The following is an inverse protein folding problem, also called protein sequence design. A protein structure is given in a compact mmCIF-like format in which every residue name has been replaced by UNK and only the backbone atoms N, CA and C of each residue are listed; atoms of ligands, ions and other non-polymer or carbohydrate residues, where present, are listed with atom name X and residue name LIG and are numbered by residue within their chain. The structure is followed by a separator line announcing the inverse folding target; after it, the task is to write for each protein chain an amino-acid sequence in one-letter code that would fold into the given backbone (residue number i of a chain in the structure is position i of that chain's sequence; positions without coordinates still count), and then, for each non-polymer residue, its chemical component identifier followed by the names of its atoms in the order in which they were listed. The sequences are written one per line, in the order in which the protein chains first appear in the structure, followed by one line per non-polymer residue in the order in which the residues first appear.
data_IF_155019669598
#
_entry.id   IF_155019669598
#
_cell.length_a   1.000
_cell.length_b   1.000
_cell.length_c   1.000
_cell.angle_alpha   90.00
_cell.angle_beta   90.00
_cell.angle_gamma   90.00
#
_symmetry.space_group_name_H-M   'P 1'
#
loop_
_entity.id
_entity.type
_entity.pdbx_description
1 polymer ?
#
# COMPACT_ATOMS: atom_id res chain seq x y z
N UNK A 1 -9.26 -9.08 4.00
CA UNK A 1 -7.93 -8.82 3.17
C UNK A 1 -7.68 -7.44 3.10
N UNK A 2 -8.59 -7.00 2.44
CA UNK A 2 -8.89 -5.73 1.77
C UNK A 2 -7.97 -4.66 2.97
N UNK A 3 -8.80 -4.61 4.01
CA UNK A 3 -8.80 -3.65 5.08
C UNK A 3 -7.45 -3.96 6.10
N UNK A 4 -6.79 -5.15 5.74
CA UNK A 4 -5.43 -5.15 6.24
C UNK A 4 -4.18 -5.10 5.17
N UNK A 5 -4.51 -5.22 3.86
CA UNK A 5 -3.51 -4.37 3.07
C UNK A 5 -3.55 -3.30 3.07
N UNK A 6 -4.39 -2.62 3.09
CA UNK A 6 -4.89 -1.02 3.34
C UNK A 6 -4.04 -1.10 4.58
N UNK A 7 -3.65 -1.35 5.99
CA UNK A 7 -3.20 -1.31 6.82
C UNK A 7 -1.59 -1.29 6.65
N UNK A 8 -1.58 -2.50 5.85
CA UNK A 8 0.06 -2.96 5.28
C UNK A 8 0.76 -1.70 4.53
N UNK A 9 -0.21 -0.74 3.66
CA UNK A 9 0.11 0.68 2.37
C UNK A 9 0.44 1.15 3.83
N UNK A 10 -0.12 1.93 4.64
CA UNK A 10 0.10 2.65 6.20
C UNK A 10 1.74 2.47 6.30
N UNK A 11 1.94 1.04 6.87
CA UNK A 11 3.12 0.52 7.29
C UNK A 11 4.12 0.91 6.19
N UNK A 12 4.05 0.30 5.17
CA UNK A 12 4.85 0.87 3.65
C UNK A 12 5.11 2.17 3.47
N UNK A 13 3.91 3.08 3.22
CA UNK A 13 4.30 4.39 3.15
C UNK A 13 4.84 4.95 4.53
N UNK A 14 4.74 5.13 5.28
CA UNK A 14 5.01 5.88 6.34
C UNK A 14 6.32 5.73 6.56
N UNK A 15 7.50 4.63 6.26
CA UNK A 15 8.87 5.17 6.38
C UNK A 15 9.76 5.56 5.50
N UNK A 16 8.81 6.37 4.11
CA UNK A 16 9.66 6.62 3.17
C UNK A 16 8.74 8.18 3.06
N UNK A 17 7.66 8.01 3.26
CA UNK A 17 6.85 9.78 3.35
C UNK A 17 7.59 11.21 3.90
N UNK A 18 7.62 11.88 3.54
CA UNK A 18 8.01 13.19 3.90
C UNK A 18 7.66 13.56 5.60
N UNK A 19 6.64 13.06 5.86
CA UNK A 19 6.76 13.59 7.45
C UNK A 19 7.23 11.93 8.11
N UNK A 20 7.82 11.41 7.56
CA UNK A 20 8.53 10.20 8.13
C UNK A 20 9.22 10.51 9.30
N UNK A 21 9.41 9.83 10.85
CA UNK A 21 10.00 9.58 11.77
C UNK A 21 10.51 8.80 12.75
N UNK A 22 11.30 8.54 13.47
CA UNK A 22 11.57 7.55 14.37
C UNK A 22 10.75 6.85 15.08
N UNK A 23 9.91 7.01 15.54
CA UNK A 23 8.69 6.77 15.87
C UNK A 23 7.43 6.05 15.24
N UNK A 24 7.25 7.13 14.14
CA UNK A 24 6.48 6.25 12.95
C UNK A 24 6.99 5.03 12.39
N UNK A 25 8.71 5.11 12.26
CA UNK A 25 9.03 3.99 11.64
C UNK A 25 9.09 2.57 12.24
N UNK A 26 8.97 2.58 14.02
CA UNK A 26 9.32 1.78 14.29
C UNK A 26 7.39 0.66 14.90
N UNK A 27 6.61 1.67 14.51
CA UNK A 27 5.10 1.48 14.60
C UNK A 27 4.66 0.58 13.09
N UNK A 28 5.45 1.52 12.19
CA UNK A 28 5.06 0.58 10.74
C UNK A 28 5.63 -0.33 10.46
N UNK A 29 7.18 -1.04 10.82
CA UNK A 29 7.82 -1.83 11.04
C UNK A 29 6.84 -2.96 11.57
N UNK A 30 6.42 -2.57 13.11
CA UNK A 30 5.92 -3.57 13.70
C UNK A 30 4.24 -3.93 13.50
N UNK A 31 3.72 -3.31 12.67
CA UNK A 31 2.54 -3.41 12.10
C UNK A 31 2.72 -4.32 10.83
N UNK A 32 3.37 -4.03 9.87
CA UNK A 32 4.01 -4.96 8.85
C UNK A 32 4.56 -6.50 9.01
N UNK A 33 5.57 -6.22 10.15
CA UNK A 33 5.57 -7.78 10.55
C UNK A 33 4.40 -8.44 10.83
N UNK A 34 3.72 -7.90 11.95
CA UNK A 34 1.81 -8.42 12.62
C UNK A 34 1.14 -8.95 11.37
N UNK A 35 0.89 -7.57 10.62
CA UNK A 35 0.08 -8.03 9.18
C UNK A 35 0.15 -9.40 8.54
N UNK A 36 1.88 -9.03 8.01
CA UNK A 36 2.60 -10.37 7.12
C UNK A 36 1.69 -11.66 8.06
N UNK A 37 2.57 -11.76 9.25
CA UNK A 37 2.03 -13.26 10.02
C UNK A 37 0.84 -14.07 10.08
N UNK A 38 -0.14 -12.78 10.18
CA UNK A 38 -1.37 -13.31 10.65
C UNK A 38 -2.33 -13.31 9.52
N UNK A 39 -1.97 -12.20 8.75
CA UNK A 39 -3.37 -12.32 7.62
C UNK A 39 -3.57 -13.69 6.60
N UNK A 40 -2.58 -14.15 5.71
CA UNK A 40 -2.86 -15.52 5.43
C UNK A 40 -3.49 -16.79 6.59
N UNK A 41 -3.59 -16.52 7.86
CA UNK A 41 -4.14 -17.42 8.83
C UNK A 41 -5.51 -16.40 8.96
N UNK A 42 -5.61 -15.63 9.10
CA UNK A 42 -7.39 -14.52 9.26
C UNK A 42 -7.90 -14.89 7.44
N UNK A 43 -6.88 -15.23 6.62
CA UNK A 43 -7.53 -15.37 4.92
C UNK A 43 -8.00 -16.31 4.83
N UNK A 44 -7.65 -17.57 5.19
CA UNK A 44 -7.90 -19.02 5.28
C UNK A 44 -8.87 -19.82 5.98
N UNK A 45 -8.65 -19.00 7.55
CA UNK A 45 -10.05 -19.40 8.60
C UNK A 45 -10.30 -17.85 9.48
N UNK A 46 -11.33 -17.31 8.61
CA UNK A 46 -11.51 -15.76 9.39
C UNK A 46 -12.61 -15.77 11.14
N UNK A 47 -12.73 -17.10 11.22
CA UNK A 47 -13.46 -17.80 12.91
C UNK A 47 -12.07 -17.47 13.59
N UNK A 48 -10.64 -17.18 13.52
CA UNK A 48 -10.04 -17.35 14.58
C UNK A 48 -9.66 -15.76 15.56
N UNK A 49 -10.00 -16.21 16.15
CA UNK A 49 -10.31 -14.76 17.27
C UNK A 49 -8.79 -14.35 17.56
N UNK A 50 -7.74 -15.94 17.77
CA UNK A 50 -6.41 -14.83 18.31
C UNK A 50 -5.86 -14.32 17.35
N UNK A 51 -6.07 -14.74 16.00
CA UNK A 51 -5.75 -14.70 14.50
C UNK A 51 -6.23 -12.84 14.39
N UNK A 52 -7.25 -12.73 14.47
CA UNK A 52 -7.78 -11.51 14.82
C UNK A 52 -7.58 -10.32 15.30
N UNK A 53 -7.82 -10.66 16.81
CA UNK A 53 -6.99 -9.84 17.78
C UNK A 53 -5.94 -8.97 17.47
N UNK A 54 -4.65 -10.09 17.10
CA UNK A 54 -3.64 -9.62 16.53
C UNK A 54 -3.20 -9.19 15.61
N UNK A 55 -4.43 -9.63 14.03
CA UNK A 55 -4.19 -8.82 13.16
C UNK A 55 -4.48 -7.14 13.49
N UNK A 56 -5.22 -7.52 14.66
CA UNK A 56 -6.48 -5.49 14.56
C UNK A 56 -5.39 -4.90 15.66
N UNK A 57 -4.02 -5.46 15.93
CA UNK A 57 -3.08 -4.87 16.57
C UNK A 57 -2.21 -4.52 15.79
N UNK A 58 -1.96 -5.37 14.85
CA UNK A 58 -1.38 -4.72 13.73
C UNK A 58 -1.70 -3.79 12.98
N UNK A 59 -3.06 -3.71 12.69
CA UNK A 59 -3.41 -2.84 12.13
C UNK A 59 -3.73 -1.50 12.70
N UNK A 60 -3.86 -1.31 14.08
CA UNK A 60 -3.79 -0.29 15.33
C UNK A 60 -2.52 0.70 15.16
N UNK A 61 -1.50 -0.02 15.38
CA UNK A 61 0.23 0.66 15.03
C UNK A 61 0.45 0.88 13.59
N UNK A 62 0.00 0.43 12.88
CA UNK A 62 -0.15 1.00 11.41
C UNK A 62 -1.12 1.97 11.35
N UNK A 63 -2.07 2.64 11.81
CA UNK A 63 -2.65 3.52 12.02
C UNK A 63 -1.98 4.67 12.13
N UNK A 64 -1.43 4.04 13.56
CA UNK A 64 -0.75 5.57 13.99
C UNK A 64 0.60 5.64 13.56
N UNK A 65 1.45 4.91 12.84
CA UNK A 65 2.10 5.39 12.09
C UNK A 65 1.81 5.90 10.68
N UNK A 66 0.77 5.99 9.80
CA UNK A 66 0.23 6.54 9.16
C UNK A 66 -0.40 8.36 9.57
N UNK A 67 -0.53 7.90 10.83
CA UNK A 67 -0.93 9.63 12.02
C UNK A 67 -0.09 10.75 11.90
N UNK A 68 1.08 9.68 12.49
CA UNK A 68 2.37 10.63 12.54
C UNK A 68 3.08 11.02 11.14
N UNK A 69 3.17 9.98 9.84
CA UNK A 69 3.69 10.40 9.14
C UNK A 69 3.19 11.01 7.66
N UNK A 70 1.89 10.63 7.83
CA UNK A 70 1.37 10.91 6.45
C UNK A 70 1.27 9.60 5.27
N UNK A 71 1.06 9.96 4.18
CA UNK A 71 0.47 9.26 3.11
C UNK A 71 1.46 9.31 1.62
N UNK A 72 2.19 8.31 0.76
CA UNK A 72 2.53 8.52 -0.23
C UNK A 72 1.88 8.11 -1.43
N UNK A 73 2.80 7.80 -2.51
CA UNK A 73 2.25 7.79 -3.90
C UNK A 73 0.92 6.18 -3.93
N UNK A 74 1.06 5.46 -3.37
CA UNK A 74 0.51 4.42 -3.56
C UNK A 74 -1.12 4.72 -3.21
N UNK A 75 -1.10 5.69 -2.20
CA UNK A 75 -2.43 5.98 -1.59
C UNK A 75 -3.26 6.83 -2.03
N UNK A 76 -2.22 7.84 -3.15
CA UNK A 76 -3.00 8.59 -3.88
C UNK A 76 -3.11 8.33 -5.24
N UNK A 77 -2.51 7.47 -5.94
CA UNK A 77 -3.27 6.60 -6.86
C UNK A 77 -4.64 5.77 -6.65
N UNK A 78 -4.71 4.65 -5.17
CA UNK A 78 -5.60 4.14 -4.69
C UNK A 78 -7.30 5.05 -4.19
N UNK A 79 -6.62 6.42 -4.00
CA UNK A 79 -7.48 7.20 -3.47
C UNK A 79 -8.07 8.18 -5.11
N UNK A 80 -7.62 8.65 -6.08
CA UNK A 80 -8.30 8.84 -7.93
C UNK A 80 -8.73 7.42 -7.60
N UNK A 81 -8.46 6.21 -8.25
CA UNK A 81 -9.49 5.48 -8.73
C UNK A 81 -10.77 5.05 -7.60
N UNK A 82 -10.35 5.55 -6.71
CA UNK A 82 -11.69 5.01 -5.61
C UNK A 82 -12.98 6.05 -6.04
N UNK A 83 -11.89 7.29 -5.57
CA UNK A 83 -13.12 8.31 -6.12
C UNK A 83 -13.87 8.31 -7.17
N UNK A 84 -13.23 7.99 -8.15
CA UNK A 84 -14.03 8.18 -9.81
C UNK A 84 -14.90 6.81 -9.27
N UNK A 85 -14.73 5.54 -8.90
CA UNK A 85 -15.62 4.38 -9.95
C UNK A 85 -16.47 4.11 -8.59
N UNK A 86 -15.66 4.80 -6.82
CA UNK A 86 -16.28 4.11 -5.73
C UNK A 86 -16.02 2.41 -5.01
N UNK A 87 -14.39 2.10 -5.61
CA UNK A 87 -13.96 0.89 -5.74
C UNK A 87 -13.85 0.68 -4.53
N UNK A 88 -13.86 -0.48 -4.02
CA UNK A 88 -13.25 -0.37 -2.55
C UNK A 88 -11.78 -0.18 -1.60
N UNK A 89 -11.73 0.97 -0.99
CA UNK A 89 -10.24 1.18 -0.57
C UNK A 89 -8.83 0.50 -0.63
N UNK A 90 -9.66 -0.69 0.14
CA UNK A 90 -8.36 -1.52 0.67
C UNK A 90 -8.00 -2.91 -0.52
N UNK A 91 -8.87 -2.79 -1.58
CA UNK A 91 -8.43 -3.45 -2.59
C UNK A 91 -7.49 -2.87 -3.65
N UNK A 92 -7.93 -1.60 -4.13
CA UNK A 92 -7.26 -0.39 -4.17
C UNK A 92 -5.61 -0.12 -3.65
N UNK A 93 -5.23 0.21 -2.55
CA UNK A 93 -4.13 -0.27 -1.94
C UNK A 93 -3.42 -1.60 -2.09
N UNK A 94 -4.29 -2.69 -2.00
CA UNK A 94 -3.38 -3.67 -2.34
C UNK A 94 -2.91 -3.97 -4.19
N UNK A 95 -3.44 -3.11 -4.62
CA UNK A 95 -3.15 -3.39 -5.85
C UNK A 95 -1.89 -2.35 -6.51
N UNK A 96 -1.88 -0.76 -5.86
CA UNK A 96 -1.19 -0.18 -5.81
C UNK A 96 0.02 -0.16 -5.52
N UNK A 97 -0.04 -0.36 -4.36
CA UNK A 97 1.18 -0.36 -3.48
C UNK A 97 2.42 -1.20 -4.30
N UNK A 98 2.54 -2.38 -4.95
CA UNK A 98 3.58 -2.93 -5.62
C UNK A 98 3.83 -1.90 -6.43
N UNK A 99 3.30 -0.89 -7.41
CA UNK A 99 3.58 -0.27 -8.67
C UNK A 99 4.57 1.08 -7.41
N UNK A 100 3.89 1.66 -6.25
CA UNK A 100 4.47 2.85 -5.71
C UNK A 100 5.66 2.27 -4.94
N UNK A 101 6.16 1.30 -4.67
CA UNK A 101 7.20 0.01 -3.97
C UNK A 101 8.47 0.21 -5.37
N UNK A 102 7.99 0.11 -6.39
CA UNK A 102 8.76 -0.10 -7.27
C UNK A 102 9.42 1.29 -7.88
N UNK A 103 8.22 2.15 -8.07
CA UNK A 103 8.61 3.65 -8.12
C UNK A 103 9.53 4.24 -7.48
N UNK A 104 9.34 3.86 -5.76
CA UNK A 104 10.48 4.41 -4.99
C UNK A 104 12.01 4.08 -4.63
N UNK A 105 11.47 2.80 -4.98
CA UNK A 105 13.09 2.19 -4.68
C UNK A 105 14.48 2.56 -4.78
N UNK A 106 14.35 3.21 -6.11
CA UNK A 106 15.82 4.11 -6.46
C UNK A 106 15.96 5.15 -5.30
N UNK A 107 15.60 5.85 -4.85
CA UNK A 107 15.52 6.95 -3.77
C UNK A 107 15.17 6.25 -2.32
N UNK A 108 14.31 5.07 -2.20
CA UNK A 108 14.30 5.02 -0.27
C UNK A 108 14.69 3.57 -0.54
N UNK A 109 15.49 3.12 -1.24
CA UNK A 109 15.76 1.87 -0.98
C UNK A 109 16.18 1.11 0.40
N UNK A 110 16.56 1.80 1.10
CA UNK A 110 17.00 1.39 2.82
C UNK A 110 15.72 1.32 3.36
N UNK A 111 15.01 1.90 3.12
CA UNK A 111 13.18 2.22 3.82
C UNK A 111 12.69 0.71 3.45
N UNK A 112 12.83 0.68 2.26
CA UNK A 112 12.42 -0.60 1.27
C UNK A 112 12.86 -1.79 1.72
N UNK A 113 14.14 -2.00 2.06
CA UNK A 113 15.03 -3.16 2.64
C UNK A 113 14.25 -3.23 4.42
N UNK A 114 14.33 -2.30 5.03
CA UNK A 114 13.78 -2.55 6.64
C UNK A 114 12.13 -2.93 5.82
N UNK A 115 11.26 -2.85 5.29
CA UNK A 115 10.12 -2.98 5.63
C UNK A 115 10.26 -4.71 4.63
N UNK A 116 11.06 -4.58 3.65
CA UNK A 116 11.43 -6.48 3.45
C UNK A 116 11.68 -7.03 4.93
N UNK A 117 12.85 -6.94 5.61
CA UNK A 117 12.86 -7.97 7.00
C UNK A 117 11.80 -7.49 7.65
N UNK A 118 10.83 -6.42 7.94
CA UNK A 118 9.80 -6.48 8.62
C UNK A 118 8.47 -7.73 7.92
N UNK A 119 8.16 -7.91 6.94
CA UNK A 119 7.95 -9.20 6.27
C UNK A 119 8.84 -10.41 5.53
N UNK A 120 9.76 -10.39 6.75
CA UNK A 120 10.89 -11.64 6.14
C UNK A 120 10.94 -12.43 4.85
N UNK A 121 11.27 -11.12 3.90
CA UNK A 121 11.44 -11.59 2.34
C UNK A 121 12.30 -10.79 1.82
N UNK A 122 13.26 -11.19 1.01
CA UNK A 122 13.88 -10.39 0.03
C UNK A 122 13.79 -9.53 -1.07
N UNK A 123 11.99 -10.06 -1.53
CA UNK A 123 11.18 -9.19 -2.27
C UNK A 123 10.15 -8.63 -2.02
N UNK A 124 9.84 -7.32 -1.46
CA UNK A 124 8.85 -7.19 -0.28
C UNK A 124 7.71 -6.61 -1.60
N UNK A 125 8.00 -6.48 -2.84
CA UNK A 125 6.93 -6.08 -3.65
C UNK A 125 5.95 -7.90 -4.27
N UNK A 126 6.77 -8.76 -4.33
CA UNK A 126 6.04 -10.25 -4.41
C UNK A 126 5.76 -10.50 -3.37
N UNK A 127 5.98 -9.89 -2.40
CA UNK A 127 5.53 -10.52 -1.01
C UNK A 127 4.45 -9.67 -0.80
N UNK A 128 3.80 -8.63 -1.44
CA UNK A 128 2.62 -7.85 -0.96
C UNK A 128 1.43 -7.95 -2.02
N UNK A 129 2.52 -8.27 -3.28
CA UNK A 129 1.43 -8.88 -4.21
C UNK A 129 0.68 -10.00 -3.76
N UNK A 130 1.49 -11.59 -3.18
CA UNK A 130 1.43 -12.50 -2.56
C UNK A 130 -0.28 -12.41 -1.44
N UNK A 131 0.45 -11.43 -0.70
CA UNK A 131 -0.87 -10.98 0.39
C UNK A 131 -2.24 -10.61 -0.65
N UNK A 132 -1.82 -10.05 -1.61
CA UNK A 132 -2.86 -8.80 -2.18
C UNK A 132 -4.24 -10.42 -3.16
N UNK A 133 -3.29 -11.52 -3.51
CA UNK A 133 -3.75 -12.38 -4.09
C UNK A 133 -4.71 -13.21 -3.07
N UNK A 134 -4.55 -13.14 -1.74
CA UNK A 134 -5.65 -13.76 -0.77
C UNK A 134 -6.61 -13.09 -0.82
N UNK A 135 -7.05 -11.93 -1.13
CA UNK A 135 -8.54 -11.37 -1.82
C UNK A 135 -8.73 -10.87 -2.86
N UNK A 136 -8.05 -11.58 -4.39
CA UNK A 136 -8.20 -11.80 -5.38
C UNK A 136 -8.17 -10.24 -5.65
N UNK A 137 -6.99 -9.40 -5.37
CA UNK A 137 -6.88 -8.02 -5.49
C UNK A 137 -5.35 -7.53 -6.25
N UNK A 138 -5.78 -8.02 -7.83
CA UNK A 138 -4.21 -8.34 -8.65
C UNK A 138 -4.34 -6.96 -9.97
N UNK A 139 -5.40 -6.55 -10.12
CA UNK A 139 -5.27 -5.46 -11.41
C UNK A 139 -6.59 -4.66 -11.28
N UNK A 140 -6.22 -3.62 -11.93
CA UNK A 140 -7.41 -2.62 -11.81
C UNK A 140 -8.66 -3.01 -12.84
N UNK A 141 -8.36 -3.65 -13.71
CA UNK A 141 -9.58 -4.22 -15.16
C UNK A 141 -10.63 -5.11 -14.63
N UNK A 142 -10.17 -6.17 -13.57
CA UNK A 142 -10.97 -6.91 -12.97
C UNK A 142 -11.62 -6.13 -11.85
N UNK A 143 -11.46 -5.14 -11.74
CA UNK A 143 -12.36 -3.75 -10.66
C UNK A 143 -13.56 -2.94 -11.85
N UNK A 144 -13.19 -3.50 -12.85
CA UNK A 144 -13.76 -2.09 -14.19
C UNK A 144 -13.56 -1.03 -14.46
N UNK A 145 -12.21 -0.85 -14.35
CA UNK A 145 -11.41 0.35 -14.53
C UNK A 145 -11.06 0.28 -16.05
N UNK A 146 -11.49 1.06 -16.50
CA UNK A 146 -11.56 1.08 -18.05
C UNK A 146 -9.96 1.81 -18.06
N UNK A 147 -9.54 1.08 -19.52
CA UNK A 147 -8.21 1.65 -19.95
C UNK A 147 -8.01 3.13 -20.30
N UNK A 148 -8.81 3.76 -21.51
CA UNK A 148 -9.42 4.98 -21.57
C UNK A 148 -9.18 6.22 -20.42
N UNK A 149 -9.40 5.58 -19.25
CA UNK A 149 -9.74 6.41 -18.15
C UNK A 149 -8.18 6.70 -17.37
N UNK A 150 -6.87 5.85 -17.78
CA UNK A 150 -5.95 5.59 -16.89
C UNK A 150 -5.65 6.75 -17.19
N UNK A 151 -4.76 7.64 -18.25
CA UNK A 151 -4.09 8.71 -18.05
C UNK A 151 -4.82 10.18 -17.30
N UNK A 152 -6.15 10.46 -17.67
CA UNK A 152 -6.93 10.87 -16.09
C UNK A 152 -6.28 10.77 -14.70
N UNK A 153 -7.24 9.45 -14.71
CA UNK A 153 -6.43 8.98 -13.22
C UNK A 153 -5.42 9.28 -12.86
N UNK A 154 -4.07 9.41 -13.62
CA UNK A 154 -3.05 9.62 -13.53
C UNK A 154 -2.62 11.08 -13.13
N UNK A 155 -3.18 11.74 -14.19
CA UNK A 155 -3.06 13.29 -14.17
C UNK A 155 -4.45 13.95 -12.54
N UNK A 156 -5.29 13.05 -12.23
CA UNK A 156 -5.70 13.22 -10.53
C UNK A 156 -5.08 12.64 -9.88
N UNK A 157 -4.39 11.64 -9.35
CA UNK A 157 -3.83 11.29 -8.66
C UNK A 157 -2.20 11.92 -8.56
N UNK A 158 -1.49 12.55 -9.33
CA UNK A 158 -0.34 13.72 -9.29
C UNK A 158 -0.57 14.24 -8.35
N UNK A 159 -2.09 14.81 -8.23
CA UNK A 159 -2.98 16.23 -7.98
C UNK A 159 -2.89 16.17 -6.38
N UNK A 160 -2.66 14.48 -5.99
CA UNK A 160 -3.42 14.71 -4.42
C UNK A 160 -2.40 14.59 -3.54
N UNK A 161 -2.51 15.09 -2.30
CA UNK A 161 -1.52 15.33 -1.24
C UNK A 161 -0.58 14.12 -0.88
N UNK A 162 -0.43 12.98 -0.87
CA UNK A 162 0.07 11.81 -1.15
C UNK A 162 1.26 11.46 -2.53
N UNK A 163 0.74 12.07 -3.58
CA UNK A 163 1.60 12.07 -4.37
C UNK A 163 2.56 13.07 -4.76
N UNK A 164 2.31 14.31 -3.93
CA UNK A 164 2.91 16.05 -3.45
C UNK A 164 4.02 15.52 -2.20
N UNK A 165 3.57 14.67 -1.44
CA UNK A 165 4.31 14.47 -0.32
C UNK A 165 5.23 13.32 -0.61
N UNK A 166 4.85 12.26 -1.49
CA UNK A 166 5.98 11.45 -2.23
C UNK A 166 7.70 11.68 -2.13
N UNK A 167 8.82 10.99 -1.97
CA UNK A 167 9.69 10.81 -1.72
C UNK A 167 10.36 11.26 -3.27
N UNK A 168 10.38 10.57 -3.78
CA UNK A 168 10.23 10.60 -5.42
C UNK A 168 9.07 11.34 -6.18
N UNK A 169 9.56 12.58 -6.44
CA UNK A 169 8.54 13.13 -7.40
C UNK A 169 8.30 12.07 -8.70
N UNK A 170 6.51 12.05 -8.51
CA UNK A 170 5.83 11.41 -10.29
C UNK A 170 5.21 12.35 -10.74
N UNK A 171 5.65 12.64 -12.24
CA UNK A 171 4.92 13.32 -13.31
C UNK A 171 3.89 12.73 -13.27
N UNK A 172 2.72 13.70 -13.93
CA UNK A 172 1.28 12.59 -14.49
C UNK A 172 1.23 11.63 -15.22
N UNK A 173 2.21 11.51 -16.43
CA UNK A 173 2.50 10.44 -17.23
C UNK A 173 3.29 9.53 -16.40
N UNK A 174 4.48 9.68 -15.59
CA UNK A 174 4.80 8.53 -14.53
C UNK A 174 3.64 7.91 -13.82
N UNK A 175 2.71 8.32 -13.45
CA UNK A 175 1.49 8.22 -12.70
C UNK A 175 0.57 6.93 -13.28
N UNK A 176 0.65 7.89 -14.32
CA UNK A 176 -0.15 6.59 -15.24
C UNK A 176 0.22 5.88 -16.04
N UNK A 177 1.71 5.65 -16.00
CA UNK A 177 2.58 4.60 -16.05
C UNK A 177 2.34 3.55 -15.51
N UNK A 178 2.60 3.84 -14.18
CA UNK A 178 2.13 3.15 -12.61
C UNK A 178 1.02 2.10 -12.59
N UNK A 179 -0.41 2.98 -13.23
CA UNK A 179 -1.23 2.78 -13.22
C UNK A 179 -1.96 1.62 -14.28
N UNK A 180 -1.31 1.86 -15.69
CA UNK A 180 -1.06 0.77 -16.45
C UNK A 180 -0.19 -0.49 -16.16
N UNK A 181 1.07 -0.19 -15.37
CA UNK A 181 1.50 -1.57 -14.99
C UNK A 181 0.96 -2.57 -13.84
N UNK A 182 -0.73 -2.19 -13.60
CA UNK A 182 -1.03 -2.52 -12.92
C UNK A 182 -2.51 -2.65 -13.10
N UNK A 183 -2.67 -2.21 -14.63
CA UNK A 183 -4.05 -2.50 -14.78
C UNK A 183 -4.72 -4.28 -15.09
#
# INVERSE_FOLDING_TARGET
VGTAMNALAHCAEALYVKGRSPEADALALEGARTINEVLPRVAAFGQDRQARTKLLAGADVAGHALGLAGLGLGHAMAQAVGGRYGLPHGALNAICLPAALRFNEPVVGEEIARFAEALGTNDPVARVEELARLGGFERLRTLGVPDEDIDELGFAASQRGGAKANPRPATPAEVAELLRSVW
#
